data_IF_262930846771
#
_entry.id   IF_262930846771
#
_cell.length_a   1.000
_cell.length_b   1.000
_cell.length_c   1.000
_cell.angle_alpha   90.00
_cell.angle_beta   90.00
_cell.angle_gamma   90.00
#
_symmetry.space_group_name_H-M   'P 1'
#
loop_
_entity.id
_entity.type
_entity.pdbx_description
1 polymer ?
#
# COMPACT_ATOMS: atom_id res chain seq x y z
N UNK A 1 -12.79 23.57 -7.83
CA UNK A 1 -11.83 25.02 -7.78
C UNK A 1 -10.65 24.53 -7.14
N UNK A 2 -9.67 25.35 -8.26
CA UNK A 2 -8.34 25.13 -8.18
C UNK A 2 -7.85 26.85 -7.33
N UNK A 3 -7.33 27.11 -6.33
CA UNK A 3 -6.78 28.38 -5.70
C UNK A 3 -4.90 28.19 -5.95
N UNK A 4 -4.61 29.46 -6.85
CA UNK A 4 -2.70 29.48 -6.48
C UNK A 4 -2.45 30.44 -6.25
N UNK A 5 -1.44 30.80 -4.99
CA UNK A 5 -1.17 31.64 -5.00
C UNK A 5 0.27 31.54 -4.27
N UNK A 6 1.40 32.30 -4.81
CA UNK A 6 2.80 32.28 -5.26
C UNK A 6 3.09 30.44 -5.54
N UNK A 7 3.14 30.06 -4.33
CA UNK A 7 4.28 28.83 -4.28
C UNK A 7 3.13 27.55 -3.63
N UNK A 8 1.68 28.33 -3.36
CA UNK A 8 0.99 27.32 -2.74
C UNK A 8 -0.31 27.12 -3.45
N UNK A 9 -0.49 26.10 -3.73
CA UNK A 9 -1.70 25.12 -4.56
C UNK A 9 -2.94 24.34 -3.67
N UNK A 10 -4.38 25.15 -3.69
CA UNK A 10 -5.24 24.34 -3.01
C UNK A 10 -6.05 23.77 -4.22
N UNK A 11 -6.48 22.53 -4.35
CA UNK A 11 -7.59 21.78 -5.14
C UNK A 11 -8.82 21.51 -4.37
N UNK A 12 -10.21 22.01 -4.36
CA UNK A 12 -11.24 21.57 -4.00
C UNK A 12 -12.13 20.62 -4.90
N UNK A 13 -12.85 20.37 -4.68
CA UNK A 13 -13.68 18.86 -5.33
C UNK A 13 -15.31 19.40 -5.22
N UNK A 14 -16.06 19.25 -5.49
CA UNK A 14 -17.66 19.52 -5.72
C UNK A 14 -17.99 20.18 -4.21
N UNK A 15 -17.58 21.58 -4.63
CA UNK A 15 -17.90 23.04 -3.64
C UNK A 15 -17.60 22.53 -2.43
N UNK A 16 -16.40 21.29 -2.02
CA UNK A 16 -16.42 21.14 0.04
C UNK A 16 -15.62 22.51 -0.19
N UNK A 17 -15.69 22.50 1.19
CA UNK A 17 -15.25 23.70 2.48
C UNK A 17 -13.56 23.16 2.45
N UNK A 18 -13.62 22.44 2.41
CA UNK A 18 -12.03 21.70 2.55
C UNK A 18 -11.16 21.61 1.51
N UNK A 19 -9.74 22.06 0.77
CA UNK A 19 -9.19 21.87 0.19
C UNK A 19 -8.88 19.86 -0.08
N UNK A 20 -8.98 19.27 -0.73
CA UNK A 20 -8.42 17.93 -1.34
C UNK A 20 -6.85 17.88 -1.66
N UNK A 21 -6.07 18.57 -1.90
CA UNK A 21 -4.98 19.05 -2.02
C UNK A 21 -4.70 20.86 -1.81
N UNK A 22 -3.47 20.88 -0.77
CA UNK A 22 -3.29 21.58 -0.03
C UNK A 22 -1.67 21.21 0.09
N UNK A 23 -1.10 22.51 -1.17
CA UNK A 23 0.64 21.83 -1.01
C UNK A 23 1.35 23.16 -1.56
N UNK A 24 2.50 23.47 -0.67
CA UNK A 24 3.70 24.60 -1.47
C UNK A 24 4.85 24.15 -1.71
N UNK A 25 5.15 24.52 -3.03
CA UNK A 25 5.96 24.55 -3.51
C UNK A 25 7.25 24.49 -2.57
N UNK A 26 8.28 23.72 -2.27
CA UNK A 26 9.47 24.26 -1.24
C UNK A 26 10.72 24.52 -2.17
N UNK A 27 10.58 24.45 -3.66
CA UNK A 27 11.92 24.24 -4.47
C UNK A 27 11.65 25.23 -5.39
N UNK A 28 10.73 26.45 -5.08
CA UNK A 28 10.60 27.61 -5.87
C UNK A 28 10.73 27.54 -7.07
N UNK A 29 10.23 26.24 -8.13
CA UNK A 29 10.22 25.99 -9.55
C UNK A 29 9.08 26.66 -10.09
N UNK A 30 7.87 27.41 -9.38
CA UNK A 30 6.78 27.65 -10.26
C UNK A 30 7.49 29.09 -10.47
N UNK A 31 6.98 29.29 -11.96
CA UNK A 31 7.16 30.01 -13.34
C UNK A 31 5.87 31.45 -12.36
N UNK A 32 6.68 31.96 -12.62
CA UNK A 32 5.77 33.87 -12.45
C UNK A 32 4.77 33.35 -12.91
N UNK A 33 4.45 33.13 -14.09
CA UNK A 33 3.59 32.83 -15.61
C UNK A 33 3.30 31.63 -15.76
N UNK A 34 1.97 31.01 -16.18
CA UNK A 34 2.00 30.33 -16.97
C UNK A 34 0.37 30.19 -17.75
N UNK A 35 0.26 28.95 -18.20
CA UNK A 35 -1.08 29.00 -18.92
C UNK A 35 -1.96 27.82 -18.30
N UNK A 36 -3.06 28.11 -18.87
CA UNK A 36 -4.33 27.19 -17.57
C UNK A 36 -4.38 26.05 -18.60
N UNK A 37 -4.27 24.76 -18.77
CA UNK A 37 -4.48 23.86 -19.21
C UNK A 37 -5.80 23.09 -19.00
N UNK A 38 -6.50 22.73 -19.77
CA UNK A 38 -7.51 21.33 -19.68
C UNK A 38 -7.01 20.37 -19.95
N UNK A 39 -6.92 19.10 -19.10
CA UNK A 39 -6.49 17.82 -20.16
C UNK A 39 -7.63 16.68 -19.55
N UNK A 40 -7.82 16.04 -20.61
CA UNK A 40 -8.49 14.79 -20.42
C UNK A 40 -7.65 13.42 -20.25
N UNK A 41 -8.14 12.89 -19.58
CA UNK A 41 -7.03 11.34 -19.53
C UNK A 41 -7.68 10.48 -20.90
N UNK A 42 -7.66 9.20 -21.21
CA UNK A 42 -7.51 8.38 -21.61
C UNK A 42 -9.51 8.44 -21.94
N UNK A 43 -10.60 8.90 -21.55
CA UNK A 43 -11.75 8.47 -21.63
C UNK A 43 -12.31 10.30 -21.91
N UNK A 44 -13.28 10.38 -22.63
CA UNK A 44 -13.76 11.30 -23.78
C UNK A 44 -14.19 12.40 -21.75
N UNK A 45 -13.92 13.67 -22.38
CA UNK A 45 -13.78 14.58 -20.95
C UNK A 45 -14.33 15.71 -21.34
N UNK A 46 -15.46 16.28 -20.92
CA UNK A 46 -16.52 17.25 -21.31
C UNK A 46 -15.78 18.59 -19.96
N UNK A 47 -15.38 19.97 -20.68
CA UNK A 47 -15.36 20.80 -19.64
C UNK A 47 -16.45 21.84 -19.67
N UNK A 48 -16.92 22.53 -18.50
CA UNK A 48 -17.77 23.67 -18.67
C UNK A 48 -17.47 24.37 -17.98
N UNK A 49 -17.63 25.74 -17.81
CA UNK A 49 -17.71 26.70 -16.69
C UNK A 49 -16.37 27.02 -16.20
N UNK A 50 -15.60 27.17 -17.02
CA UNK A 50 -14.19 27.73 -16.85
C UNK A 50 -13.89 29.01 -16.56
N UNK A 51 -13.89 29.31 -15.06
CA UNK A 51 -13.52 30.66 -14.66
C UNK A 51 -12.35 31.06 -14.02
N UNK A 52 -11.46 32.48 -14.86
CA UNK A 52 -10.37 32.25 -14.27
C UNK A 52 -10.63 34.20 -13.42
N UNK A 53 -10.46 33.98 -11.65
CA UNK A 53 -10.49 34.74 -11.62
C UNK A 53 -8.94 35.19 -10.27
N UNK A 54 -8.73 36.22 -10.82
CA UNK A 54 -7.38 36.94 -10.07
C UNK A 54 -7.34 37.15 -8.90
N UNK A 55 -6.40 36.31 -7.93
CA UNK A 55 -6.47 36.06 -6.24
C UNK A 55 -5.41 37.39 -6.01
N UNK A 56 -5.33 37.96 -4.90
CA UNK A 56 -4.70 38.98 -4.16
C UNK A 56 -3.38 37.89 -4.00
N UNK A 57 -2.10 38.46 -3.90
CA UNK A 57 -1.30 37.79 -3.65
C UNK A 57 -0.69 37.55 -2.33
N UNK A 58 -1.59 37.68 -0.99
CA UNK A 58 -1.30 37.22 0.28
C UNK A 58 -2.75 36.74 0.80
N UNK A 59 -3.51 36.47 -0.49
CA UNK A 59 -4.63 35.93 -0.04
C UNK A 59 -4.81 34.45 0.75
N UNK A 60 -3.57 33.85 0.61
CA UNK A 60 -3.56 32.94 1.08
C UNK A 60 -2.29 32.56 2.42
N UNK A 61 -1.81 33.41 3.07
CA UNK A 61 -0.77 34.18 3.76
C UNK A 61 -1.42 33.52 5.23
N UNK A 62 -2.71 33.71 5.87
CA UNK A 62 -2.84 33.48 7.07
C UNK A 62 -3.99 32.32 7.02
N UNK A 63 -4.30 31.52 5.74
CA UNK A 63 -4.91 30.25 5.85
C UNK A 63 -3.71 29.16 5.89
N UNK A 64 -4.52 28.33 7.09
CA UNK A 64 -3.91 26.92 7.87
C UNK A 64 -3.72 26.23 6.94
N UNK A 65 -1.97 25.37 6.14
CA UNK A 65 -2.15 24.17 5.80
C UNK A 65 -2.87 23.24 5.82
N UNK A 66 -3.64 22.48 5.39
CA UNK A 66 -4.09 21.27 5.34
C UNK A 66 -3.35 19.66 5.11
N UNK A 67 -2.65 19.35 5.97
CA UNK A 67 -1.91 18.92 5.89
C UNK A 67 -2.55 16.82 5.31
N UNK A 68 -2.56 16.34 4.63
CA UNK A 68 -3.29 15.58 4.18
C UNK A 68 -2.52 14.44 4.19
N UNK A 69 -1.23 14.73 4.13
CA UNK A 69 -0.91 13.28 4.12
C UNK A 69 0.18 13.57 5.30
N UNK A 70 0.32 13.17 6.25
CA UNK A 70 0.68 12.87 7.49
C UNK A 70 2.47 12.22 6.62
N UNK A 71 3.05 12.94 6.87
CA UNK A 71 4.57 12.37 6.54
C UNK A 71 5.15 11.41 7.46
N UNK A 72 4.60 9.89 7.30
CA UNK A 72 5.21 9.32 8.96
C UNK A 72 6.61 9.20 8.52
N UNK A 73 7.06 9.84 10.27
CA UNK A 73 9.01 9.96 9.76
C UNK A 73 9.27 8.65 10.21
N UNK A 74 10.84 8.38 10.01
CA UNK A 74 11.47 7.61 9.89
C UNK A 74 11.71 6.78 11.56
N UNK A 75 11.13 7.16 12.59
CA UNK A 75 11.18 7.55 13.66
C UNK A 75 9.66 6.64 13.97
N UNK A 76 8.59 7.02 13.28
CA UNK A 76 6.88 6.53 13.99
C UNK A 76 7.33 5.11 12.71
N UNK A 77 7.49 5.45 12.02
CA UNK A 77 8.28 3.53 11.08
C UNK A 77 8.52 2.75 11.84
N UNK A 78 9.56 3.28 12.36
CA UNK A 78 10.40 2.00 13.20
C UNK A 78 9.48 1.62 14.21
N UNK A 79 8.77 2.40 15.21
CA UNK A 79 7.80 2.77 16.29
C UNK A 79 6.97 1.68 15.87
N UNK A 80 6.03 2.06 14.42
CA UNK A 80 4.87 0.88 14.04
C UNK A 80 5.64 -0.07 13.76
N UNK A 81 6.93 -0.52 13.32
CA UNK A 81 7.87 -1.46 12.89
C UNK A 81 7.81 -2.53 14.09
N UNK A 82 8.10 -2.07 14.90
CA UNK A 82 8.08 -2.53 16.72
C UNK A 82 7.05 -3.06 17.29
N UNK A 83 5.53 -1.96 17.53
CA UNK A 83 4.46 -2.73 17.34
C UNK A 83 4.01 -3.82 16.47
N UNK A 84 4.14 -3.92 15.56
CA UNK A 84 3.63 -5.08 14.65
C UNK A 84 4.14 -6.10 14.54
N UNK A 85 5.79 -6.03 15.18
CA UNK A 85 6.61 -7.06 15.56
C UNK A 85 6.12 -8.04 16.50
N UNK A 86 5.98 -7.15 17.65
CA UNK A 86 5.69 -7.72 18.87
C UNK A 86 3.92 -7.86 18.94
N UNK A 87 3.10 -8.05 18.03
CA UNK A 87 1.99 -8.47 17.59
C UNK A 87 1.74 -10.05 16.63
N UNK A 88 3.23 -10.31 16.16
CA UNK A 88 3.79 -11.11 15.29
C UNK A 88 3.37 -12.65 16.43
N UNK A 89 3.10 -13.55 16.23
CA UNK A 89 2.69 -15.31 16.65
C UNK A 89 3.03 -15.96 15.74
N UNK A 90 3.70 -17.54 16.45
CA UNK A 90 3.70 -18.41 15.56
C UNK A 90 2.57 -18.74 15.33
N UNK A 91 2.27 -19.66 14.56
CA UNK A 91 1.53 -20.46 14.04
C UNK A 91 1.34 -21.78 14.87
N UNK A 92 0.55 -22.42 16.09
CA UNK A 92 0.39 -23.56 16.54
C UNK A 92 -0.62 -24.69 16.19
N UNK A 93 0.18 -25.45 15.63
CA UNK A 93 -0.73 -26.94 15.20
C UNK A 93 -1.66 -27.35 16.10
N UNK A 94 -2.76 -27.49 16.55
CA UNK A 94 -3.28 -28.52 17.35
C UNK A 94 -2.54 -30.00 17.15
N UNK A 95 -2.77 -31.02 18.23
CA UNK A 95 -3.52 -32.70 17.78
C UNK A 95 -3.60 -32.90 16.83
N UNK A 96 -2.33 -33.53 16.17
CA UNK A 96 -3.46 -34.13 14.70
C UNK A 96 -3.96 -35.38 14.71
N UNK A 97 -5.31 -35.49 14.32
CA UNK A 97 -6.42 -36.85 13.95
C UNK A 97 -5.48 -37.86 13.33
N UNK A 98 -6.00 -38.56 13.25
CA UNK A 98 -5.60 -39.63 12.38
C UNK A 98 -6.17 -39.75 10.82
N UNK A 99 -6.95 -39.04 10.58
CA UNK A 99 -7.50 -37.93 9.13
C UNK A 99 -6.90 -37.48 8.83
N UNK A 100 -7.01 -36.74 7.44
CA UNK A 100 -6.13 -35.72 6.71
C UNK A 100 -6.60 -34.21 8.00
N UNK A 101 -5.52 -33.36 8.58
CA UNK A 101 -5.59 -32.31 9.28
C UNK A 101 -5.48 -31.33 7.98
N UNK A 102 -6.04 -30.11 7.87
CA UNK A 102 -5.30 -29.03 6.91
C UNK A 102 -5.13 -28.01 7.81
N UNK A 103 -4.44 -27.04 7.97
CA UNK A 103 -3.89 -25.96 8.74
C UNK A 103 -3.76 -24.36 7.84
N UNK A 104 -4.50 -23.45 7.73
CA UNK A 104 -4.18 -22.58 7.39
C UNK A 104 -2.63 -21.77 7.80
N UNK A 105 -2.32 -21.08 7.01
CA UNK A 105 -0.77 -20.27 7.23
C UNK A 105 -1.43 -18.93 6.32
N UNK A 106 -2.10 -18.49 6.23
CA UNK A 106 -2.93 -17.54 6.17
C UNK A 106 -2.83 -16.47 7.34
N UNK A 107 -2.24 -15.18 7.65
CA UNK A 107 -2.38 -14.12 7.92
C UNK A 107 -0.62 -13.18 8.04
N UNK A 108 -0.54 -13.38 9.44
CA UNK A 108 1.26 -12.53 9.79
C UNK A 108 2.05 -13.47 9.34
N UNK A 109 2.88 -12.78 8.62
CA UNK A 109 4.19 -13.55 8.24
C UNK A 109 5.18 -12.35 8.75
N UNK A 110 6.29 -12.95 9.42
CA UNK A 110 7.77 -11.72 9.21
C UNK A 110 8.32 -11.52 7.87
N UNK A 111 8.22 -10.63 7.35
CA UNK A 111 9.21 -10.13 6.24
C UNK A 111 10.22 -8.73 6.16
N UNK A 112 11.10 -9.63 5.15
CA UNK A 112 12.50 -8.89 5.11
C UNK A 112 12.72 -8.49 3.70
N UNK A 113 12.55 -7.09 3.43
CA UNK A 113 13.18 -6.74 1.96
C UNK A 113 14.70 -7.33 2.11
N UNK A 114 15.02 -7.65 0.19
CA UNK A 114 16.15 -8.44 0.26
C UNK A 114 17.41 -6.94 0.11
N UNK A 115 16.76 -5.50 -0.30
CA UNK A 115 17.92 -4.75 0.20
C UNK A 115 18.25 -3.96 1.53
N UNK A 116 17.47 -4.94 2.11
CA UNK A 116 17.59 -4.59 3.62
C UNK A 116 18.50 -5.93 4.46
N UNK A 117 18.45 -7.23 3.96
CA UNK A 117 19.31 -8.59 3.55
C UNK A 117 19.37 -9.14 2.86
N UNK A 118 20.43 -9.02 2.35
CA UNK A 118 21.46 -9.49 1.17
C UNK A 118 21.91 -10.72 1.38
N UNK A 119 22.10 -11.40 2.29
CA UNK A 119 22.72 -12.63 2.89
C UNK A 119 21.76 -13.72 2.92
N UNK A 120 21.66 -14.77 2.14
CA UNK A 120 20.60 -15.74 1.71
C UNK A 120 20.93 -16.87 3.17
N UNK A 121 22.13 -16.91 3.39
CA UNK A 121 22.13 -17.91 4.81
C UNK A 121 21.71 -17.22 5.68
N UNK A 122 21.66 -15.93 6.04
CA UNK A 122 21.22 -15.54 7.01
C UNK A 122 19.64 -15.30 7.28
N UNK A 123 19.26 -15.18 5.80
CA UNK A 123 17.55 -15.31 5.70
C UNK A 123 16.92 -16.47 5.67
N UNK A 124 17.64 -17.95 5.91
CA UNK A 124 17.05 -19.48 5.44
C UNK A 124 17.80 -19.60 7.39
N UNK A 125 18.81 -18.94 7.44
CA UNK A 125 19.14 -19.49 9.22
C UNK A 125 17.93 -19.29 10.12
N UNK A 126 17.95 -20.35 11.01
CA UNK A 126 16.79 -20.11 12.32
C UNK A 126 17.12 -19.66 13.06
N UNK A 127 18.64 -19.85 13.33
CA UNK A 127 19.63 -19.02 14.42
C UNK A 127 20.01 -16.94 14.44
N UNK A 128 19.42 -16.65 12.78
CA UNK A 128 19.05 -15.69 12.82
C UNK A 128 18.15 -14.54 13.48
N UNK A 129 18.52 -13.47 14.58
CA UNK A 129 17.52 -12.71 15.14
C UNK A 129 16.82 -12.44 14.03
N UNK A 130 15.28 -12.31 13.97
CA UNK A 130 14.01 -11.43 13.47
C UNK A 130 13.39 -11.03 14.01
N UNK A 131 14.15 -10.02 15.41
CA UNK A 131 13.68 -9.48 15.72
C UNK A 131 13.53 -7.39 14.78
N UNK A 132 14.33 -7.79 13.79
CA UNK A 132 13.91 -6.66 13.06
C UNK A 132 13.48 -6.90 11.66
N UNK A 133 12.99 -7.77 11.57
CA UNK A 133 11.99 -8.16 10.55
C UNK A 133 11.20 -7.34 10.60
N UNK A 134 10.22 -6.99 9.87
CA UNK A 134 8.85 -6.25 8.97
C UNK A 134 7.78 -7.41 9.48
N UNK A 135 6.68 -7.76 9.31
CA UNK A 135 5.28 -7.77 9.26
C UNK A 135 4.42 -7.75 8.05
N UNK A 136 3.94 -8.82 7.78
CA UNK A 136 3.49 -8.23 6.43
C UNK A 136 2.34 -9.53 6.55
N UNK A 137 0.50 -9.52 6.00
CA UNK A 137 -0.33 -9.97 6.03
C UNK A 137 0.27 -10.89 4.89
N UNK A 138 -0.79 -12.28 4.66
CA UNK A 138 -0.17 -13.42 3.75
C UNK A 138 -1.57 -14.00 3.49
N UNK A 139 -2.86 -13.76 2.25
CA UNK A 139 -1.79 -13.66 1.31
C UNK A 139 -1.94 -11.99 1.19
N UNK A 140 -0.95 -11.33 0.22
CA UNK A 140 -0.90 -9.77 -0.38
C UNK A 140 0.32 -9.53 -0.79
N UNK A 141 0.45 -8.31 -1.52
CA UNK A 141 1.68 -7.88 -2.14
C UNK A 141 2.44 -6.74 -1.92
N UNK A 142 3.52 -7.12 -1.95
CA UNK A 142 4.48 -5.83 -1.46
C UNK A 142 4.49 -4.39 -2.22
N UNK A 143 3.88 -4.83 -3.40
CA UNK A 143 3.79 -3.64 -4.66
C UNK A 143 2.39 -3.05 -4.64
N UNK A 144 2.05 -1.87 -5.17
CA UNK A 144 0.56 -1.08 -5.48
C UNK A 144 0.04 -2.09 -7.02
N UNK A 145 -0.69 -2.74 -6.16
CA UNK A 145 -1.61 -3.49 -7.37
C UNK A 145 -2.95 -2.74 -7.93
N UNK A 146 -2.97 -2.28 -8.86
CA UNK A 146 -4.11 -2.57 -9.58
C UNK A 146 -4.47 -3.13 -10.72
N UNK A 147 -6.37 -3.14 -10.80
CA UNK A 147 -6.79 -4.12 -11.19
C UNK A 147 -7.44 -3.26 -12.22
N UNK A 148 -8.04 -3.54 -13.55
CA UNK A 148 -9.07 -3.36 -14.21
C UNK A 148 -10.36 -4.26 -13.78
N UNK A 149 -11.81 -3.83 -13.12
CA UNK A 149 -12.49 -4.21 -13.05
C UNK A 149 -14.11 -3.55 -13.86
N UNK A 150 -14.71 -5.01 -13.53
CA UNK A 150 -16.01 -4.63 -14.93
C UNK A 150 -16.98 -3.78 -13.40
N UNK A 151 -17.97 -2.65 -14.42
CA UNK A 151 -18.75 -1.75 -13.27
C UNK A 151 -19.31 -2.90 -12.64
N UNK A 152 -19.87 -3.91 -13.63
CA UNK A 152 -21.05 -4.83 -13.07
C UNK A 152 -21.16 -6.04 -12.03
N UNK A 153 -20.01 -6.13 -12.22
CA UNK A 153 -19.45 -7.00 -10.92
C UNK A 153 -19.18 -6.28 -9.52
N UNK A 154 -18.40 -5.54 -9.27
CA UNK A 154 -18.02 -4.68 -8.35
C UNK A 154 -19.01 -3.45 -7.99
N UNK A 155 -18.84 -3.37 -7.10
CA UNK A 155 -19.09 -1.68 -6.78
C UNK A 155 -18.45 -0.85 -6.78
N UNK A 156 -18.47 0.17 -7.59
CA UNK A 156 -17.77 1.38 -7.40
C UNK A 156 -17.26 1.66 -5.81
N UNK A 157 -16.09 1.96 -5.76
CA UNK A 157 -15.28 2.66 -4.37
C UNK A 157 -15.93 3.93 -4.42
N UNK A 158 -15.92 4.53 -5.53
CA UNK A 158 -16.03 5.93 -5.48
C UNK A 158 -17.74 6.43 -5.77
N UNK A 159 -18.57 5.90 -5.42
CA UNK A 159 -20.13 5.54 -5.88
C UNK A 159 -20.42 5.61 -7.37
N UNK A 160 -21.71 5.88 -7.59
CA UNK A 160 -22.28 5.31 -9.33
C UNK A 160 -21.22 5.97 -9.67
N UNK A 161 -21.12 5.00 -11.32
CA UNK A 161 -20.26 5.36 -12.32
C UNK A 161 -20.66 6.98 -13.10
N UNK A 162 -20.08 7.48 -13.74
CA UNK A 162 -20.48 8.82 -14.26
C UNK A 162 -21.33 8.68 -15.29
N UNK A 163 -22.07 8.80 -15.80
CA UNK A 163 -23.34 8.69 -17.03
C UNK A 163 -22.05 8.93 -18.44
N UNK A 164 -22.16 7.71 -19.18
CA UNK A 164 -21.17 7.91 -20.60
C UNK A 164 -19.84 7.48 -20.50
N UNK A 165 -19.30 6.90 -19.29
CA UNK A 165 -18.41 5.93 -19.04
C UNK A 165 -18.53 4.37 -19.63
N UNK A 166 -18.64 4.42 -20.99
CA UNK A 166 -18.74 2.99 -21.43
C UNK A 166 -17.97 1.69 -20.81
N UNK A 167 -19.50 1.16 -20.63
CA UNK A 167 -19.08 -0.42 -20.34
C UNK A 167 -17.55 -0.95 -19.29
N UNK A 168 -17.46 0.26 -18.12
CA UNK A 168 -17.64 -0.21 -17.29
C UNK A 168 -16.40 -1.46 -16.72
N UNK A 169 -15.19 -1.16 -17.30
CA UNK A 169 -14.01 -1.10 -16.72
C UNK A 169 -13.51 -0.05 -15.53
N UNK A 170 -13.00 -0.04 -14.60
CA UNK A 170 -12.42 0.63 -13.65
C UNK A 170 -11.41 0.25 -13.18
N UNK A 171 -10.26 1.17 -13.63
CA UNK A 171 -8.99 0.58 -12.43
C UNK A 171 -8.85 0.74 -10.64
N UNK A 172 -9.09 -0.51 -10.12
CA UNK A 172 -9.17 -0.28 -8.68
C UNK A 172 -7.58 -0.36 -7.99
N UNK A 173 -7.27 0.32 -7.41
CA UNK A 173 -5.92 0.04 -6.39
C UNK A 173 -6.45 -0.97 -5.27
N UNK A 174 -6.06 -2.01 -5.25
CA UNK A 174 -6.49 -3.41 -4.13
C UNK A 174 -5.17 -3.48 -3.24
N UNK A 175 -4.19 -3.40 -3.78
CA UNK A 175 -3.45 -3.09 -2.04
C UNK A 175 -2.44 -1.56 -2.35
N UNK A 176 -2.71 -0.86 -1.15
CA UNK A 176 -2.13 0.25 -0.58
C UNK A 176 -0.46 -0.02 0.52
N UNK A 177 0.65 0.45 -0.34
CA UNK A 177 1.49 0.27 0.12
C UNK A 177 1.89 1.24 1.46
N UNK A 178 1.72 2.56 0.73
CA UNK A 178 2.08 3.40 1.73
C UNK A 178 1.93 3.47 3.36
N UNK A 179 1.36 2.32 3.72
CA UNK A 179 1.25 1.97 5.47
C UNK A 179 2.42 0.83 5.75
N UNK A 180 3.04 0.71 5.12
CA UNK A 180 4.59 -0.72 5.23
C UNK A 180 5.38 0.15 5.46
N UNK A 181 5.89 -0.72 6.87
CA UNK A 181 7.11 -0.29 7.21
C UNK A 181 8.31 -0.47 6.67
N UNK A 182 8.27 -0.58 5.04
CA UNK A 182 9.74 -0.74 4.48
C UNK A 182 9.29 0.35 3.78
N UNK A 183 10.41 0.49 3.02
CA UNK A 183 10.19 1.06 1.51
C UNK A 183 10.09 0.11 0.44
N UNK A 184 8.78 -0.47 0.09
CA UNK A 184 8.06 -1.22 -0.78
C UNK A 184 8.52 -0.36 -2.57
N UNK A 185 8.95 0.47 -2.71
CA UNK A 185 9.71 0.85 -3.96
C UNK A 185 11.13 0.78 -4.47
N UNK A 186 11.66 -0.01 -3.38
CA UNK A 186 12.86 -0.47 -3.26
C UNK A 186 13.06 -2.13 -3.33
N UNK A 187 11.69 -2.50 -2.68
CA UNK A 187 11.64 -3.95 -2.47
C UNK A 187 11.76 -4.24 -4.12
N UNK A 188 12.35 -5.23 -4.30
CA UNK A 188 12.31 -6.26 -5.58
C UNK A 188 12.02 -7.68 -5.08
N UNK A 189 12.74 -8.23 -4.35
CA UNK A 189 12.75 -9.38 -3.92
C UNK A 189 12.80 -9.26 -2.58
N UNK A 190 11.84 -10.38 -1.33
CA UNK A 190 11.84 -10.47 -0.13
C UNK A 190 11.86 -12.16 0.35
N UNK A 191 11.92 -11.92 1.69
CA UNK A 191 12.20 -13.19 2.60
C UNK A 191 10.69 -12.87 3.36
N UNK A 192 9.85 -14.09 3.62
CA UNK A 192 8.91 -14.50 3.82
C UNK A 192 9.37 -15.34 5.20
N UNK A 193 9.35 -15.43 6.50
CA UNK A 193 9.50 -16.56 7.54
C UNK A 193 7.99 -16.58 8.15
N UNK A 194 7.70 -18.35 8.52
CA UNK A 194 6.82 -18.39 9.28
C UNK A 194 7.28 -19.45 10.43
N UNK A 195 6.84 -18.82 11.51
CA UNK A 195 7.46 -20.31 12.68
C UNK A 195 6.17 -20.67 12.86
N UNK A 196 6.25 -21.80 12.51
CA UNK A 196 5.09 -23.36 13.19
C UNK A 196 5.71 -23.74 14.44
N UNK A 197 4.87 -24.28 15.34
CA UNK A 197 4.65 -25.14 16.18
C UNK A 197 4.18 -26.30 15.58
N UNK A 198 5.01 -27.78 15.40
CA UNK A 198 4.13 -28.74 14.94
C UNK A 198 4.37 -29.68 16.59
N UNK A 199 3.21 -30.38 16.76
CA UNK A 199 2.49 -30.97 17.85
C UNK A 199 3.63 -32.18 17.75
N UNK A 200 3.20 -32.90 18.64
CA UNK A 200 4.32 -34.30 18.90
C UNK A 200 4.34 -35.25 18.31
N UNK A 201 2.80 -35.91 18.05
CA UNK A 201 2.24 -36.21 17.29
C UNK A 201 2.63 -36.75 15.88
N UNK A 202 3.21 -35.45 15.02
CA UNK A 202 3.79 -35.36 13.64
C UNK A 202 4.97 -36.54 13.36
N UNK A 203 5.35 -36.98 14.09
CA UNK A 203 6.57 -38.12 13.57
C UNK A 203 5.95 -39.17 12.98
N UNK A 204 6.32 -39.02 11.92
CA UNK A 204 5.97 -40.61 10.62
C UNK A 204 4.57 -40.02 10.01
N UNK A 205 4.44 -38.56 10.22
CA UNK A 205 3.14 -38.27 9.25
C UNK A 205 3.32 -37.98 7.78
N UNK A 206 3.26 -37.78 6.80
CA UNK A 206 3.49 -36.88 5.51
C UNK A 206 2.97 -35.55 5.92
N UNK A 207 3.43 -34.52 5.74
CA UNK A 207 2.95 -33.14 5.24
C UNK A 207 3.39 -32.42 4.05
N UNK A 208 2.43 -31.80 3.61
CA UNK A 208 2.40 -31.11 2.27
C UNK A 208 2.31 -29.63 3.04
N UNK A 209 3.05 -28.93 2.29
CA UNK A 209 2.86 -27.34 1.64
C UNK A 209 2.08 -27.00 0.40
N UNK A 210 1.20 -26.32 0.60
CA UNK A 210 0.78 -26.03 -0.46
C UNK A 210 0.69 -24.51 -0.28
N UNK A 211 0.98 -23.77 -1.78
CA UNK A 211 0.88 -22.50 -2.02
C UNK A 211 -0.48 -22.45 -3.22
N UNK A 212 -1.72 -21.69 -2.88
CA UNK A 212 -2.17 -21.78 -4.16
C UNK A 212 -2.22 -20.33 -5.24
N UNK A 213 -1.30 -19.64 -5.11
CA UNK A 213 -0.72 -18.85 -6.01
C UNK A 213 0.62 -18.22 -5.29
N UNK A 214 1.54 -17.95 -6.21
CA UNK A 214 3.36 -17.73 -6.33
C UNK A 214 2.84 -16.23 -7.35
N UNK A 215 3.49 -15.13 -7.19
CA UNK A 215 3.95 -14.08 -8.07
C UNK A 215 5.32 -14.54 -8.83
N UNK A 216 5.71 -14.91 -9.76
CA UNK A 216 6.66 -14.86 -10.48
C UNK A 216 7.34 -16.03 -10.11
N UNK A 217 8.40 -16.20 -9.00
CA UNK A 217 9.67 -17.12 -8.17
C UNK A 217 9.32 -16.92 -7.28
N UNK A 218 9.22 -18.31 -6.44
CA UNK A 218 9.67 -18.38 -4.58
C UNK A 218 10.29 -19.61 -4.86
N UNK A 219 11.52 -19.50 -3.89
CA UNK A 219 12.37 -20.52 -3.11
C UNK A 219 11.64 -20.94 -2.02
N UNK A 220 11.68 -22.18 -1.80
CA UNK A 220 11.29 -22.78 -0.34
C UNK A 220 12.17 -23.29 0.68
N UNK A 221 12.19 -22.68 1.67
CA UNK A 221 13.10 -23.62 2.57
C UNK A 221 12.38 -23.77 3.97
N UNK A 222 12.60 -25.21 4.34
CA UNK A 222 11.90 -25.73 5.57
C UNK A 222 13.26 -25.89 6.59
N UNK A 223 12.90 -25.85 7.84
CA UNK A 223 14.09 -26.06 8.69
C UNK A 223 13.75 -26.29 10.16
#
# INVERSE_FOLDING_TARGET
>A
MVEVCGSRIRVFLNNEKEPRIDVTDKNGNLAPSGQVTLGGGWIETEFDDLVVTPMKEDALKDVKVVEYRKIITPQEKENKRQQERANYRTVKVNELVDSRTDVSLDGTWLFMPEYQLNDKDKAISVATDDKNWHVMSVPNFWNPIRIWLHGETMPSPTGPQPKGVSDTYYQQETVRCEGYTFDYRKTKAAWYRQWVELPANVEGKNMTLTFDAVSKVAEIYIN
#
